data_IF_839847369582
#
_entry.id   IF_839847369582
#
_cell.length_a   1.000
_cell.length_b   1.000
_cell.length_c   1.000
_cell.angle_alpha   90.00
_cell.angle_beta   90.00
_cell.angle_gamma   90.00
#
_symmetry.space_group_name_H-M   'P 1'
#
loop_
_entity.id
_entity.type
_entity.pdbx_description
1 polymer ?
#
# COMPACT_ATOMS: atom_id res chain seq x y z
N UNK A 1 1.59 42.23 23.04
CA UNK A 1 2.45 41.26 21.94
C UNK A 1 2.16 39.74 22.49
N UNK A 2 1.28 39.24 23.17
CA UNK A 2 0.96 38.27 23.75
C UNK A 2 -0.22 37.58 23.40
N UNK A 3 -0.54 37.65 22.60
CA UNK A 3 -1.88 36.70 21.56
C UNK A 3 -1.23 36.15 20.66
N UNK A 4 -0.41 36.56 19.36
CA UNK A 4 0.35 35.68 18.88
C UNK A 4 1.02 34.83 18.86
N UNK A 5 1.93 35.05 20.05
CA UNK A 5 2.87 33.87 20.49
C UNK A 5 2.07 32.48 20.92
N UNK A 6 0.55 32.89 21.49
CA UNK A 6 -0.35 31.84 22.33
C UNK A 6 -0.88 30.83 20.64
N UNK A 7 -1.20 31.53 20.02
CA UNK A 7 -1.64 31.00 18.21
C UNK A 7 -0.81 30.31 17.73
N UNK A 8 0.80 30.37 17.65
CA UNK A 8 1.67 29.94 17.05
C UNK A 8 1.65 28.34 17.36
N UNK A 9 2.09 28.68 19.20
CA UNK A 9 2.20 27.45 19.67
C UNK A 9 1.29 25.96 20.11
N UNK A 10 -0.48 26.67 19.61
CA UNK A 10 -1.14 25.63 19.74
C UNK A 10 -1.43 25.18 18.11
N UNK A 11 -0.76 26.19 17.09
CA UNK A 11 -0.98 25.67 15.78
C UNK A 11 0.35 24.24 15.66
N UNK A 12 1.60 24.88 16.11
CA UNK A 12 2.63 23.58 15.95
C UNK A 12 2.39 22.65 17.10
N UNK A 13 1.60 23.02 18.33
CA UNK A 13 1.35 21.73 18.66
C UNK A 13 0.49 20.92 18.45
N UNK A 14 -0.97 21.37 17.83
CA UNK A 14 -1.44 19.85 16.99
C UNK A 14 -0.92 19.50 16.08
N UNK A 15 -0.05 20.28 15.10
CA UNK A 15 0.24 19.44 13.91
C UNK A 15 1.24 18.56 14.47
N UNK A 16 1.93 18.64 15.49
CA UNK A 16 2.92 17.64 16.48
C UNK A 16 1.63 16.63 16.96
N UNK A 17 1.00 16.73 17.74
CA UNK A 17 0.24 15.99 18.14
C UNK A 17 -0.56 15.06 16.95
N UNK A 18 -0.41 15.68 15.97
CA UNK A 18 -1.57 14.79 14.60
C UNK A 18 -0.32 13.99 13.96
N UNK A 19 1.07 14.03 14.60
CA UNK A 19 2.38 13.58 13.16
C UNK A 19 2.25 13.53 12.08
N UNK A 20 1.84 14.65 11.50
CA UNK A 20 1.83 14.75 9.50
C UNK A 20 0.32 14.34 9.60
N UNK A 21 -0.43 13.04 10.29
CA UNK A 21 -1.67 13.15 9.73
C UNK A 21 -2.57 14.66 9.98
N UNK A 22 -4.10 13.96 8.74
CA UNK A 22 -5.28 15.52 8.59
C UNK A 22 -6.49 14.74 8.84
N UNK A 23 -7.48 14.98 9.50
CA UNK A 23 -8.54 14.77 9.42
C UNK A 23 -9.45 15.52 8.32
N UNK A 24 -8.69 16.49 7.80
CA UNK A 24 -9.41 16.90 6.52
C UNK A 24 -9.77 16.00 5.28
N UNK A 25 -11.12 16.19 4.87
CA UNK A 25 -11.39 15.12 3.77
C UNK A 25 -12.02 16.45 2.51
N UNK A 26 -10.96 17.27 2.44
CA UNK A 26 -11.30 17.60 1.14
C UNK A 26 -10.36 17.04 0.20
N UNK A 27 -11.03 17.02 -0.79
CA UNK A 27 -10.50 16.61 -1.94
C UNK A 27 -9.48 17.20 -2.90
N UNK A 28 -8.45 16.43 -3.20
CA UNK A 28 -7.21 17.10 -4.02
C UNK A 28 -7.30 16.20 -5.35
N UNK A 29 -7.86 16.96 -6.55
CA UNK A 29 -7.37 16.34 -8.00
C UNK A 29 -6.09 16.13 -8.43
N UNK A 30 -5.92 14.94 -8.39
CA UNK A 30 -3.84 14.14 -8.66
C UNK A 30 -4.18 14.19 -10.29
N UNK A 31 -3.14 14.49 -10.96
CA UNK A 31 -3.21 13.97 -12.25
C UNK A 31 -1.60 13.26 -12.27
N UNK A 32 -1.38 11.59 -12.66
CA UNK A 32 -0.71 11.34 -13.01
C UNK A 32 -0.83 10.96 -14.08
N UNK A 33 0.47 10.42 -15.53
CA UNK A 33 -0.11 10.02 -16.63
C UNK A 33 -1.52 11.29 -17.02
N UNK A 34 -1.73 10.11 -17.99
CA UNK A 34 -3.04 10.25 -18.54
C UNK A 34 -4.12 10.14 -17.39
N UNK A 35 -4.22 9.54 -16.36
CA UNK A 35 -5.45 9.20 -14.97
C UNK A 35 -5.49 10.91 -14.58
N UNK A 36 -6.70 10.94 -13.95
CA UNK A 36 -7.17 11.52 -12.89
C UNK A 36 -7.90 11.38 -11.89
N UNK A 37 -6.86 11.12 -10.62
CA UNK A 37 -7.44 10.72 -9.24
C UNK A 37 -8.15 11.95 -8.44
N UNK A 38 -9.00 11.82 -7.88
CA UNK A 38 -10.13 12.32 -6.69
C UNK A 38 -9.77 11.64 -5.10
N UNK A 39 -8.68 12.69 -4.68
CA UNK A 39 -7.78 11.64 -3.16
C UNK A 39 -8.33 12.86 -2.08
N UNK A 40 -9.07 12.33 -1.23
CA UNK A 40 -9.33 13.26 -0.01
C UNK A 40 -8.25 12.95 0.81
N UNK A 41 -7.66 14.73 1.29
CA UNK A 41 -6.52 15.02 2.05
C UNK A 41 -5.77 13.90 3.18
N UNK A 42 -7.16 13.29 3.86
CA UNK A 42 -7.18 12.84 5.15
C UNK A 42 -6.23 11.19 4.88
N UNK A 43 -6.35 10.74 3.42
CA UNK A 43 -6.03 9.75 3.02
C UNK A 43 -4.40 9.43 2.37
N UNK A 44 -4.16 10.97 1.47
CA UNK A 44 -2.58 11.46 1.37
C UNK A 44 -1.85 11.57 2.22
N UNK A 45 -0.63 10.49 2.17
CA UNK A 45 0.55 10.44 3.97
C UNK A 45 1.40 11.77 3.92
N UNK A 46 1.82 11.96 2.74
CA UNK A 46 2.42 13.05 2.86
C UNK A 46 2.23 14.39 2.78
N UNK A 47 2.16 15.54 3.35
CA UNK A 47 1.46 16.80 3.24
C UNK A 47 1.87 17.44 2.46
N UNK A 48 3.07 17.67 2.02
CA UNK A 48 3.27 18.03 0.47
C UNK A 48 2.69 17.29 -0.63
N UNK A 49 1.94 16.20 -0.34
CA UNK A 49 1.11 16.00 -1.78
C UNK A 49 -0.32 16.37 -1.64
N UNK A 50 -0.70 17.00 -0.63
CA UNK A 50 -2.08 17.17 -0.79
C UNK A 50 -2.37 18.49 -0.79
N UNK A 51 -2.48 18.75 -2.47
CA UNK A 51 -2.42 19.38 -3.48
C UNK A 51 -2.66 19.25 -4.83
N UNK A 52 -3.91 19.84 -5.27
CA UNK A 52 -4.12 19.97 -6.82
C UNK A 52 -3.50 19.94 -7.79
N UNK A 53 -3.07 19.14 -8.56
CA UNK A 53 -1.77 19.33 -9.84
C UNK A 53 -1.72 17.97 -10.28
N UNK A 54 -0.60 18.27 -11.54
CA UNK A 54 0.24 17.01 -11.81
C UNK A 54 1.05 16.48 -10.70
N UNK A 55 1.18 15.16 -11.13
CA UNK A 55 2.34 14.58 -9.24
C UNK A 55 2.71 13.35 -9.90
N UNK A 56 4.11 13.11 -10.28
CA UNK A 56 4.81 11.68 -10.25
C UNK A 56 3.95 10.55 -9.68
N UNK A 57 3.26 10.93 -8.54
CA UNK A 57 2.87 9.90 -7.77
C UNK A 57 2.16 10.51 -6.46
N UNK A 58 1.53 9.63 -6.06
CA UNK A 58 0.73 9.72 -4.77
C UNK A 58 0.79 8.44 -3.97
N UNK A 59 1.48 8.54 -2.90
CA UNK A 59 1.48 8.06 -1.41
C UNK A 59 0.37 8.30 -0.37
N UNK A 60 -0.21 7.02 -0.53
CA UNK A 60 -1.38 7.23 0.71
C UNK A 60 -1.01 5.88 2.17
N UNK A 61 -2.04 6.01 2.94
CA UNK A 61 -2.32 5.25 3.43
C UNK A 61 -3.40 5.21 3.96
N UNK A 62 -4.19 3.63 4.45
CA UNK A 62 -5.59 3.76 4.67
C UNK A 62 -5.45 2.21 5.64
N UNK A 63 -6.79 2.68 6.46
CA UNK A 63 -6.90 1.33 7.61
C UNK A 63 -7.60 0.23 7.12
N UNK A 64 -7.62 -0.95 7.36
CA UNK A 64 -8.12 -2.46 6.68
C UNK A 64 -8.71 -2.74 8.06
N UNK A 65 -10.18 -3.57 7.55
CA UNK A 65 -10.32 -3.81 6.72
C UNK A 65 -11.08 -2.45 5.43
N UNK A 66 -11.10 -1.58 6.58
CA UNK A 66 -12.23 -0.75 6.50
C UNK A 66 -12.11 0.51 5.77
N UNK A 67 -10.91 0.66 4.87
CA UNK A 67 -9.95 1.26 3.34
C UNK A 67 -10.26 2.80 3.97
N UNK A 68 -10.34 3.31 5.42
CA UNK A 68 -10.68 4.83 5.35
C UNK A 68 -9.17 5.90 5.67
N UNK A 69 -9.33 6.78 5.40
CA UNK A 69 -8.11 7.44 5.80
C UNK A 69 -7.86 7.94 7.31
N UNK A 70 -7.46 8.94 7.56
CA UNK A 70 -7.19 9.32 9.27
C UNK A 70 -8.67 10.23 9.48
N UNK A 71 -8.84 10.04 10.74
CA UNK A 71 -10.37 10.48 10.98
C UNK A 71 -10.00 10.24 12.86
N UNK A 72 -10.77 11.22 13.57
CA UNK A 72 -10.85 10.82 15.76
C UNK A 72 -11.28 9.35 15.49
N UNK A 73 -11.96 9.12 15.31
CA UNK A 73 -12.55 7.39 15.23
C UNK A 73 -11.53 6.47 14.84
N UNK A 74 -10.39 6.78 13.74
CA UNK A 74 -9.49 5.81 13.57
C UNK A 74 -8.34 5.86 13.77
N UNK A 75 -8.18 7.21 14.41
CA UNK A 75 -6.72 7.84 14.82
C UNK A 75 -5.90 6.65 16.04
N UNK A 76 -6.52 5.76 16.06
CA UNK A 76 -5.31 4.94 17.66
C UNK A 76 -5.01 3.82 16.70
N UNK A 77 -5.86 3.64 15.39
CA UNK A 77 -5.10 2.55 14.05
C UNK A 77 -3.88 3.54 13.38
N UNK A 78 -3.96 3.95 13.27
CA UNK A 78 -2.92 5.07 12.90
C UNK A 78 -1.71 5.49 13.62
N UNK A 79 -1.49 5.57 14.99
CA UNK A 79 -1.01 5.73 16.03
C UNK A 79 -0.06 4.60 16.56
N UNK A 80 -0.91 3.40 16.24
CA UNK A 80 -0.40 2.44 17.17
C UNK A 80 0.43 1.34 16.15
N UNK A 81 1.81 1.21 16.13
CA UNK A 81 3.10 0.61 15.92
C UNK A 81 2.71 -0.88 16.28
N UNK A 82 2.35 -1.35 17.29
CA UNK A 82 1.93 -2.53 17.57
C UNK A 82 0.50 -2.94 17.10
N UNK A 83 0.14 -2.58 16.02
CA UNK A 83 -0.59 -3.47 15.20
C UNK A 83 -0.39 -3.13 13.72
N UNK A 84 1.06 -3.93 13.31
CA UNK A 84 0.68 -3.48 11.99
C UNK A 84 -0.31 -4.19 10.21
N UNK A 85 -1.10 -5.01 11.09
CA UNK A 85 -2.33 -4.95 10.19
C UNK A 85 -3.07 -4.10 10.13
N UNK A 86 -3.20 -3.46 10.55
CA UNK A 86 -4.17 -2.16 11.33
C UNK A 86 -4.12 -1.27 9.96
N UNK A 87 -3.21 -1.51 9.18
CA UNK A 87 -2.58 -0.26 7.91
C UNK A 87 -2.25 -1.00 6.46
N UNK A 88 -2.85 -0.53 5.21
CA UNK A 88 -2.42 -0.76 3.56
C UNK A 88 -2.04 0.41 3.58
N UNK A 89 -0.67 0.59 2.80
CA UNK A 89 0.20 1.64 2.34
C UNK A 89 0.16 1.29 0.94
N UNK A 90 -0.49 2.44 0.33
CA UNK A 90 -0.48 2.53 -1.59
C UNK A 90 0.55 2.98 -1.83
N UNK A 91 1.28 3.18 -3.18
CA UNK A 91 2.27 4.19 -3.97
C UNK A 91 1.39 4.42 -5.48
N UNK A 92 0.87 5.37 -6.01
CA UNK A 92 0.14 5.56 -6.96
C UNK A 92 1.28 5.85 -7.76
N UNK A 93 1.26 5.43 -9.21
CA UNK A 93 2.29 6.83 -9.88
C UNK A 93 2.05 6.07 -11.88
N UNK A 94 2.50 6.47 -12.46
CA UNK A 94 2.84 6.06 -13.59
C UNK A 94 3.24 4.83 -13.86
N UNK A 95 3.08 4.13 -14.43
CA UNK A 95 3.39 2.90 -15.36
C UNK A 95 4.82 3.26 -15.60
N UNK A 96 5.55 2.52 -15.58
CA UNK A 96 6.64 2.52 -16.53
C UNK A 96 7.11 0.73 -16.96
N UNK A 97 6.10 0.01 -16.89
CA UNK A 97 6.58 -1.42 -17.52
C UNK A 97 5.07 -1.61 -17.52
N UNK A 98 4.54 -2.60 -18.85
CA UNK A 98 4.07 -3.71 -19.33
C UNK A 98 2.95 -4.74 -18.71
N UNK A 99 3.68 -4.86 -17.97
CA UNK A 99 3.39 -6.49 -17.01
C UNK A 99 3.47 -5.84 -14.96
N UNK A 100 2.43 -5.95 -14.38
CA UNK A 100 2.47 -6.06 -12.91
C UNK A 100 3.11 -7.35 -12.12
N UNK A 101 2.80 -7.37 -11.17
CA UNK A 101 3.78 -8.41 -10.50
C UNK A 101 3.25 -9.85 -10.64
N UNK A 102 2.37 -10.01 -11.39
CA UNK A 102 1.28 -11.37 -11.54
C UNK A 102 1.75 -11.48 -13.59
N UNK A 103 1.84 -10.65 -14.34
CA UNK A 103 2.54 -10.28 -15.23
C UNK A 103 3.90 -10.92 -15.51
N UNK A 104 4.50 -10.54 -14.53
CA UNK A 104 6.05 -11.03 -14.50
C UNK A 104 6.15 -12.27 -13.84
N UNK A 105 5.45 -13.12 -13.44
CA UNK A 105 5.30 -14.49 -12.61
C UNK A 105 6.17 -15.77 -13.55
N UNK A 106 5.63 -15.93 -14.64
CA UNK A 106 6.07 -16.93 -15.43
C UNK A 106 7.05 -16.18 -16.20
N UNK A 107 7.30 -14.89 -16.88
CA UNK A 107 8.34 -14.39 -17.79
C UNK A 107 9.45 -14.57 -16.80
N UNK A 108 9.68 -14.08 -15.58
CA UNK A 108 10.78 -13.36 -14.67
C UNK A 108 10.52 -14.08 -13.43
N UNK A 109 9.63 -14.19 -12.60
CA UNK A 109 10.10 -14.97 -10.92
C UNK A 109 10.34 -16.60 -10.86
N UNK A 110 9.43 -16.75 -11.60
CA UNK A 110 9.37 -18.55 -11.62
C UNK A 110 10.62 -19.43 -11.73
N UNK A 111 11.69 -18.94 -12.77
CA UNK A 111 13.06 -18.89 -13.03
C UNK A 111 14.06 -18.49 -11.90
N UNK A 112 13.49 -17.83 -10.79
CA UNK A 112 14.34 -17.43 -9.69
C UNK A 112 13.83 -18.25 -8.40
N UNK A 113 13.01 -18.75 -8.43
CA UNK A 113 12.28 -19.74 -7.16
C UNK A 113 13.52 -20.87 -7.00
N UNK A 114 13.43 -21.24 -5.33
CA UNK A 114 14.42 -22.29 -5.26
C UNK A 114 13.84 -23.08 -4.87
N UNK A 115 13.91 -24.27 -5.07
CA UNK A 115 13.34 -25.56 -4.79
C UNK A 115 11.60 -25.88 -4.69
N UNK A 116 11.14 -26.67 -4.76
CA UNK A 116 9.72 -26.83 -4.29
C UNK A 116 9.21 -26.20 -3.47
N UNK A 117 8.06 -25.39 -3.65
CA UNK A 117 6.70 -24.79 -3.28
C UNK A 117 6.40 -25.39 -2.24
N UNK A 118 5.87 -24.66 -0.99
CA UNK A 118 5.49 -24.98 0.11
C UNK A 118 4.29 -24.49 0.48
N UNK A 119 3.28 -25.39 1.04
CA UNK A 119 1.73 -24.54 1.28
C UNK A 119 1.75 -23.18 2.45
N UNK A 120 1.56 -22.24 2.15
CA UNK A 120 1.03 -20.85 2.65
C UNK A 120 -0.47 -21.31 3.04
N UNK A 121 -0.97 -20.01 3.72
CA UNK A 121 -1.92 -19.40 4.08
C UNK A 121 -3.38 -19.22 3.23
N UNK A 122 -4.05 -19.47 3.25
CA UNK A 122 -5.16 -19.04 2.63
C UNK A 122 -5.35 -19.46 0.82
N UNK A 123 -4.78 -20.78 0.52
CA UNK A 123 -4.65 -21.79 -0.59
C UNK A 123 -3.10 -20.97 -1.38
N UNK A 124 -2.24 -20.11 -0.77
CA UNK A 124 -1.04 -19.96 -1.34
C UNK A 124 0.08 -20.67 -0.89
N UNK A 125 1.06 -20.85 -2.54
CA UNK A 125 2.01 -21.23 -2.39
C UNK A 125 3.74 -20.47 -2.27
N UNK A 126 4.28 -20.76 -0.97
CA UNK A 126 5.48 -20.08 -0.96
C UNK A 126 6.53 -20.75 -1.43
N UNK A 127 7.22 -19.80 -2.31
CA UNK A 127 8.60 -19.95 -2.66
C UNK A 127 9.54 -19.33 -2.46
N UNK A 128 10.53 -19.94 -2.05
CA UNK A 128 12.24 -19.50 -1.42
C UNK A 128 12.62 -19.07 -3.18
N UNK A 129 13.70 -18.25 -2.81
CA UNK A 129 14.32 -17.90 -3.86
C UNK A 129 15.69 -17.95 -4.25
N UNK A 130 16.45 -18.23 -5.10
CA UNK A 130 17.58 -18.78 -4.98
C UNK A 130 18.54 -17.65 -4.70
N UNK A 131 19.14 -17.98 -4.01
CA UNK A 131 20.38 -17.32 -3.40
C UNK A 131 21.00 -16.13 -4.29
N UNK A 132 21.28 -16.50 -5.41
CA UNK A 132 22.02 -15.68 -6.93
C UNK A 132 20.64 -14.62 -7.29
N UNK A 133 19.61 -14.63 -7.22
CA UNK A 133 18.26 -14.19 -7.46
C UNK A 133 18.51 -12.35 -7.41
N UNK A 134 19.43 -12.26 -6.31
CA UNK A 134 19.44 -10.81 -5.96
C UNK A 134 17.99 -10.51 -5.54
N UNK A 135 17.09 -11.03 -4.76
CA UNK A 135 16.10 -11.05 -4.36
C UNK A 135 16.47 -11.05 -2.26
N UNK A 136 17.64 -11.37 -2.27
CA UNK A 136 18.03 -11.57 -0.95
C UNK A 136 17.78 -12.73 0.12
N UNK A 137 17.06 -12.47 1.00
CA UNK A 137 15.62 -13.22 1.86
C UNK A 137 14.28 -12.89 1.66
N UNK A 138 14.12 -12.30 0.53
CA UNK A 138 12.50 -12.63 0.14
C UNK A 138 11.84 -13.80 -0.31
N UNK A 139 10.84 -14.08 0.07
CA UNK A 139 9.80 -15.48 -0.12
C UNK A 139 8.70 -15.05 -0.89
N UNK A 140 8.31 -15.48 -2.38
CA UNK A 140 7.03 -15.04 -3.06
C UNK A 140 5.76 -16.06 -2.43
N UNK A 141 4.50 -15.41 -2.43
CA UNK A 141 4.18 -16.11 -2.24
C UNK A 141 2.63 -16.18 -3.38
N UNK A 142 2.35 -17.45 -3.95
CA UNK A 142 1.61 -17.23 -5.34
C UNK A 142 0.01 -17.82 -5.21
N UNK A 143 -0.34 -17.93 -6.14
CA UNK A 143 -1.89 -18.56 -6.16
C UNK A 143 -2.53 -18.43 -6.99
N UNK A 144 -3.48 -19.73 -7.69
CA UNK A 144 -4.20 -19.91 -8.83
C UNK A 144 -5.35 -18.57 -8.21
N UNK A 145 -6.00 -18.02 -8.84
CA UNK A 145 -6.91 -17.21 -8.57
C UNK A 145 -8.17 -17.52 -9.69
N UNK A 146 -8.28 -18.73 -10.85
CA UNK A 146 -9.15 -18.96 -12.11
C UNK A 146 -9.12 -17.63 -12.94
N UNK A 147 -8.21 -17.00 -13.22
CA UNK A 147 -8.08 -16.12 -14.28
C UNK A 147 -6.94 -15.73 -15.20
N UNK A 148 -6.62 -15.47 -16.05
CA UNK A 148 -5.68 -14.84 -16.86
C UNK A 148 -4.22 -14.76 -16.20
N UNK A 149 -3.90 -14.08 -15.32
CA UNK A 149 -2.88 -14.50 -14.44
C UNK A 149 -2.93 -14.59 -13.24
N UNK A 150 -2.00 -15.40 -12.68
CA UNK A 150 -2.05 -15.52 -10.65
C UNK A 150 -1.33 -14.84 -9.68
N UNK A 151 -2.20 -14.90 -8.21
CA UNK A 151 -1.72 -13.69 -7.75
C UNK A 151 0.02 -13.88 -7.68
N UNK A 152 0.46 -12.85 -7.46
CA UNK A 152 1.83 -12.84 -6.69
C UNK A 152 2.06 -11.95 -5.88
N UNK A 153 2.87 -11.87 -4.50
CA UNK A 153 3.20 -11.12 -3.76
C UNK A 153 4.45 -11.51 -2.98
N UNK A 154 5.31 -10.51 -3.00
CA UNK A 154 6.89 -10.72 -2.63
C UNK A 154 5.99 -10.18 -0.73
N UNK A 155 7.37 -10.66 -0.03
CA UNK A 155 7.74 -10.46 1.23
C UNK A 155 9.11 -10.60 2.04
N UNK A 156 8.73 -9.65 2.82
CA UNK A 156 9.93 -10.29 4.12
C UNK A 156 9.34 -10.61 5.54
N UNK A 157 9.84 -12.35 5.65
CA UNK A 157 8.94 -12.68 6.62
C UNK A 157 9.91 -12.37 7.79
N UNK A 158 8.98 -11.95 8.70
CA UNK A 158 9.84 -11.24 10.43
C UNK A 158 10.35 -12.88 10.90
N UNK A 159 10.94 -12.75 11.71
CA UNK A 159 11.70 -13.92 12.50
C UNK A 159 10.37 -14.26 13.59
N UNK A 160 9.47 -13.42 14.05
CA UNK A 160 8.22 -13.69 14.23
C UNK A 160 6.92 -13.18 14.34
N UNK A 161 5.79 -13.35 14.42
CA UNK A 161 4.87 -12.23 14.41
C UNK A 161 4.91 -11.32 15.08
N UNK A 162 5.56 -11.37 15.96
CA UNK A 162 5.53 -9.58 17.14
C UNK A 162 6.76 -8.80 16.35
N UNK A 163 7.37 -9.47 15.49
CA UNK A 163 8.32 -8.40 15.07
C UNK A 163 8.00 -7.86 13.16
N UNK A 164 6.62 -8.60 12.78
CA UNK A 164 6.32 -8.02 11.67
C UNK A 164 5.98 -6.52 11.41
N UNK A 165 5.93 -6.05 10.57
CA UNK A 165 5.63 -4.55 10.41
C UNK A 165 4.33 -4.39 9.20
N UNK A 166 4.17 -3.19 8.76
CA UNK A 166 3.03 -2.63 7.88
C UNK A 166 3.42 -3.16 6.51
N UNK A 167 4.71 -2.87 6.45
CA UNK A 167 5.02 -2.86 4.74
C UNK A 167 6.00 -4.28 4.60
N UNK A 168 5.58 -5.54 5.21
CA UNK A 168 6.62 -6.91 5.41
C UNK A 168 6.45 -7.35 3.82
N UNK A 169 4.90 -7.12 3.57
CA UNK A 169 4.14 -7.98 2.09
C UNK A 169 4.08 -6.57 1.03
N UNK A 170 4.75 -6.83 0.11
CA UNK A 170 4.41 -5.60 -1.45
C UNK A 170 4.05 -6.62 -2.49
N UNK A 171 3.13 -6.04 -3.26
CA UNK A 171 2.72 -5.97 -4.93
C UNK A 171 2.07 -5.21 -5.66
N UNK A 172 2.39 -4.96 -6.60
CA UNK A 172 2.12 -4.31 -7.55
C UNK A 172 0.91 -4.76 -8.65
N UNK A 173 0.20 -3.41 -9.15
CA UNK A 173 -1.47 -3.77 -9.85
C UNK A 173 -1.29 -2.25 -10.49
N UNK A 174 -1.79 -3.13 -12.02
CA UNK A 174 -2.18 -2.13 -13.18
C UNK A 174 -3.64 -1.63 -12.09
N UNK A 175 -3.90 -0.32 -12.47
CA UNK A 175 -5.09 0.59 -12.57
C UNK A 175 -5.44 1.45 -13.72
N UNK A 176 -6.58 2.18 -13.86
CA UNK A 176 -6.83 3.31 -14.84
C UNK A 176 -6.25 2.80 -16.20
N UNK A 177 -5.71 4.15 -17.12
CA UNK A 177 -4.83 3.76 -18.45
C UNK A 177 -3.91 3.41 -18.15
N UNK A 178 -2.92 3.77 -17.09
CA UNK A 178 -1.75 4.17 -16.93
C UNK A 178 -1.17 4.16 -15.66
N UNK A 179 -1.62 3.82 -14.52
CA UNK A 179 -1.44 3.57 -13.67
C UNK A 179 -0.62 2.17 -13.29
N UNK A 180 0.06 2.34 -12.05
CA UNK A 180 0.49 1.33 -11.30
C UNK A 180 0.08 1.88 -9.76
N UNK A 181 -0.50 0.28 -9.34
CA UNK A 181 -0.39 0.80 -7.59
C UNK A 181 0.25 -0.09 -7.07
N UNK A 182 1.36 0.31 -6.21
CA UNK A 182 2.18 -0.71 -5.33
C UNK A 182 2.08 -0.50 -4.17
N UNK A 183 1.38 -1.71 -3.61
CA UNK A 183 0.26 -1.33 -1.85
C UNK A 183 1.54 -2.19 -1.28
N UNK A 184 1.39 -2.52 0.13
CA UNK A 184 2.17 -3.10 1.23
C UNK A 184 1.54 -3.06 2.36
N UNK A 185 1.62 -4.09 3.07
CA UNK A 185 0.47 -4.69 4.11
C UNK A 185 1.81 -5.80 4.81
N UNK A 186 1.06 -5.84 5.73
CA UNK A 186 1.70 -6.84 6.94
C UNK A 186 1.61 -8.60 6.80
N UNK A 187 2.42 -8.61 6.91
CA UNK A 187 2.60 -10.67 6.45
C UNK A 187 1.68 -11.05 7.13
N UNK A 188 1.42 -10.58 8.43
CA UNK A 188 0.35 -11.48 8.94
C UNK A 188 -1.30 -11.12 8.65
N UNK A 189 -1.35 -10.52 7.49
CA UNK A 189 -2.58 -10.55 6.39
C UNK A 189 -2.61 -11.39 5.13
N UNK A 190 -1.65 -12.47 5.39
CA UNK A 190 -1.52 -13.12 4.21
C UNK A 190 -2.79 -13.75 4.18
N UNK A 191 -3.27 -14.62 5.26
CA UNK A 191 -4.91 -15.03 4.96
C UNK A 191 -5.34 -14.46 4.50
N UNK A 192 -5.38 -12.96 4.48
CA UNK A 192 -6.80 -12.12 3.94
C UNK A 192 -6.14 -11.81 2.30
N UNK A 193 -5.46 -12.23 1.56
CA UNK A 193 -4.49 -11.14 0.48
C UNK A 193 -5.97 -11.53 -0.63
N UNK A 194 -6.79 -12.32 -0.79
CA UNK A 194 -7.74 -12.10 -1.78
C UNK A 194 -8.50 -11.08 -1.45
N UNK A 195 -9.05 -10.44 0.13
CA UNK A 195 -9.63 -9.24 0.34
C UNK A 195 -8.98 -7.86 0.11
N UNK A 196 -7.50 -8.50 0.45
CA UNK A 196 -6.84 -6.99 0.21
C UNK A 196 -6.52 -6.63 -1.43
N UNK A 197 -6.46 -7.41 -2.24
CA UNK A 197 -6.36 -6.97 -3.85
C UNK A 197 -7.63 -7.09 -4.24
N UNK A 198 -8.33 -6.92 -4.04
CA UNK A 198 -10.07 -6.78 -4.09
C UNK A 198 -10.29 -5.11 -4.14
N UNK A 199 -9.89 -4.86 -2.41
CA UNK A 199 -10.10 -3.56 -2.03
C UNK A 199 -9.36 -2.61 -2.39
N UNK A 200 -8.08 -3.34 -3.10
CA UNK A 200 -6.82 -1.81 -3.15
C UNK A 200 -7.21 -1.59 -4.76
N UNK A 201 -7.89 -2.82 -5.54
CA UNK A 201 -8.46 -2.70 -6.61
C UNK A 201 -9.89 -1.70 -6.79
N UNK A 202 -10.71 -2.36 -5.99
CA UNK A 202 -12.08 -1.07 -6.09
C UNK A 202 -11.36 0.06 -5.33
N UNK A 203 -10.93 -0.08 -4.51
CA UNK A 203 -10.86 1.92 -3.93
C UNK A 203 -10.34 2.12 -4.81
N UNK A 204 -9.13 2.18 -5.35
CA UNK A 204 -7.98 2.90 -6.54
C UNK A 204 -9.28 3.62 -7.80
N UNK A 205 -9.75 2.23 -8.41
CA UNK A 205 -11.02 2.56 -9.51
C UNK A 205 -12.13 3.53 -8.79
N UNK A 206 -12.17 3.35 -7.61
CA UNK A 206 -13.60 4.28 -6.96
C UNK A 206 -12.96 5.63 -7.17
N UNK A 207 -11.65 6.00 -6.78
CA UNK A 207 -10.89 7.68 -7.12
C UNK A 207 -10.47 7.86 -8.75
N UNK A 208 -11.05 7.53 -9.44
CA UNK A 208 -10.43 7.63 -11.20
C UNK A 208 -11.77 8.78 -11.11
N UNK A 209 -11.38 9.76 -11.76
CA UNK A 209 -12.24 10.80 -12.17
C UNK A 209 -12.70 10.04 -13.64
N UNK A 210 -13.54 10.56 -14.06
CA UNK A 210 -14.21 10.37 -15.68
C UNK A 210 -13.97 10.80 -17.00
#
# INVERSE_FOLDING_TARGET
MTASISVAGRWYGENLALAGHTTSTENNDIFIGQDHLRLSSNVIRFEEQRRTGAAERADLYLTWPGMQGYTDGTRTLFNNVNHPESLIFLQVSQSTMSRDMSGRLEPIYQHLFDGTALPGPAGLQRHAMKESSGYGEEVFFTADRGGDTPYAVRCILPETPATSTSADCQRDIHAGHDLVVLYRFSSQLLPHWQAIDTAVLNYVNSKLAP
#
